data_IF_855966630243
#
_entry.id   IF_855966630243
#
_cell.length_a   1.000
_cell.length_b   1.000
_cell.length_c   1.000
_cell.angle_alpha   90.00
_cell.angle_beta   90.00
_cell.angle_gamma   90.00
#
_symmetry.space_group_name_H-M   'P 1'
#
loop_
_entity.id
_entity.type
_entity.pdbx_description
1 polymer ?
#
# COMPACT_ATOMS: atom_id res chain seq x y z
N UNK A 1 -10.10 -26.94 -8.14
CA UNK A 1 -11.18 -26.10 -8.48
C UNK A 1 -12.07 -26.06 -6.82
N UNK A 2 -12.17 -27.38 -6.70
CA UNK A 2 -13.38 -27.27 -5.10
C UNK A 2 -12.80 -26.76 -3.88
N UNK A 3 -11.66 -26.56 -3.56
CA UNK A 3 -11.06 -25.70 -2.43
C UNK A 3 -11.10 -24.19 -3.02
N UNK A 4 -11.20 -23.90 -4.22
CA UNK A 4 -11.98 -22.25 -4.10
C UNK A 4 -13.03 -21.94 -4.17
N UNK A 5 -14.14 -22.94 -4.37
CA UNK A 5 -15.44 -22.81 -4.27
C UNK A 5 -16.17 -23.36 -3.09
N UNK A 6 -14.88 -23.76 -2.01
CA UNK A 6 -15.28 -24.07 -0.43
C UNK A 6 -14.61 -23.04 0.06
N UNK A 7 -13.68 -22.32 -0.56
CA UNK A 7 -13.51 -20.92 0.46
C UNK A 7 -14.70 -20.05 0.95
N UNK A 8 -14.93 -19.44 2.14
CA UNK A 8 -16.25 -18.45 2.11
C UNK A 8 -15.93 -17.14 1.93
N UNK A 9 -16.83 -16.47 0.83
CA UNK A 9 -16.41 -15.14 0.65
C UNK A 9 -16.58 -14.29 1.78
N UNK A 10 -15.30 -13.22 1.68
CA UNK A 10 -16.31 -12.08 2.14
C UNK A 10 -17.15 -11.44 2.88
N UNK A 11 -17.78 -11.49 3.53
CA UNK A 11 -19.06 -10.80 3.85
C UNK A 11 -19.23 -9.70 3.21
N UNK A 12 -20.37 -10.04 2.15
CA UNK A 12 -20.10 -8.55 1.20
C UNK A 12 -21.04 -7.05 1.90
N UNK A 13 -21.81 -7.12 3.04
CA UNK A 13 -22.16 -6.02 3.68
C UNK A 13 -22.63 -6.55 5.45
N UNK A 14 -21.83 -5.90 6.18
CA UNK A 14 -22.38 -5.82 7.77
C UNK A 14 -23.17 -4.52 7.96
N UNK A 15 -24.45 -3.73 8.36
CA UNK A 15 -24.82 -2.88 8.33
C UNK A 15 -24.16 -2.78 10.03
N UNK A 16 -23.60 -3.71 10.59
CA UNK A 16 -23.25 -3.85 12.44
C UNK A 16 -21.75 -3.23 12.36
N UNK A 17 -21.28 -3.08 11.28
CA UNK A 17 -19.60 -2.70 10.94
C UNK A 17 -19.52 -1.78 10.83
N UNK A 18 -18.47 -0.75 12.12
CA UNK A 18 -17.81 0.84 11.93
C UNK A 18 -17.02 1.32 10.80
N UNK A 19 -17.85 2.31 10.55
CA UNK A 19 -16.98 3.41 9.32
C UNK A 19 -16.99 4.62 10.56
N UNK A 20 -15.63 4.87 10.00
CA UNK A 20 -15.16 6.48 10.45
C UNK A 20 -15.45 7.60 9.56
N UNK A 21 -16.02 8.86 10.25
CA UNK A 21 -16.33 9.81 9.31
C UNK A 21 -15.82 10.45 8.34
N UNK A 22 -14.16 10.31 9.53
CA UNK A 22 -12.73 11.07 8.70
C UNK A 22 -11.74 10.17 9.50
N UNK A 23 -11.04 9.45 8.39
CA UNK A 23 -9.56 9.27 8.99
C UNK A 23 -8.24 10.23 8.97
N UNK A 24 -7.86 10.38 10.31
CA UNK A 24 -6.60 10.69 10.31
C UNK A 24 -5.50 9.97 9.94
N UNK A 25 -5.57 8.58 10.10
CA UNK A 25 -4.29 7.54 9.97
C UNK A 25 -3.45 7.51 10.86
N UNK A 26 -3.98 7.09 11.91
CA UNK A 26 -3.73 7.10 13.43
C UNK A 26 -3.16 4.92 12.90
N UNK A 27 -2.03 4.34 12.91
CA UNK A 27 -2.29 2.79 12.81
C UNK A 27 -1.52 2.45 14.43
N UNK A 28 -1.80 1.44 14.93
CA UNK A 28 -1.31 1.14 16.74
C UNK A 28 -1.60 -0.48 16.05
N UNK A 29 -0.57 -1.32 16.27
CA UNK A 29 -0.50 -2.95 16.46
C UNK A 29 -0.04 -3.14 18.35
N UNK A 30 -1.13 -3.93 18.32
CA UNK A 30 -0.99 -4.34 20.21
C UNK A 30 -1.09 -5.80 20.16
N UNK A 31 0.24 -6.25 20.59
CA UNK A 31 1.02 -8.06 20.82
C UNK A 31 0.40 -8.48 19.95
N UNK A 32 -0.01 -8.32 18.48
CA UNK A 32 -0.14 -8.99 17.11
C UNK A 32 0.84 -10.21 16.75
N UNK A 33 -0.24 -11.22 17.25
CA UNK A 33 0.50 -12.40 16.34
C UNK A 33 -0.41 -12.87 15.55
N UNK A 34 0.35 -13.37 14.63
CA UNK A 34 -0.44 -13.82 13.22
C UNK A 34 0.31 -15.34 12.26
N UNK A 35 -0.52 -16.03 11.57
CA UNK A 35 0.13 -16.85 10.77
C UNK A 35 -0.98 -17.21 10.00
N UNK A 36 -0.62 -17.96 8.85
CA UNK A 36 -1.29 -17.95 7.58
C UNK A 36 -2.64 -19.27 7.73
N UNK A 37 -1.91 -20.35 8.31
CA UNK A 37 -2.72 -21.20 8.12
C UNK A 37 -2.85 -21.80 10.13
N UNK A 38 -3.33 -22.73 10.49
CA UNK A 38 -3.55 -23.17 12.14
C UNK A 38 -2.56 -24.21 11.91
N UNK A 39 -2.01 -24.67 11.42
CA UNK A 39 -0.84 -25.60 11.08
C UNK A 39 0.59 -24.90 10.34
N UNK A 40 0.46 -23.93 10.62
CA UNK A 40 1.80 -23.12 9.81
C UNK A 40 2.49 -22.52 11.32
N UNK A 41 3.45 -21.76 11.39
CA UNK A 41 4.57 -21.27 11.70
C UNK A 41 4.14 -19.88 12.29
N UNK A 42 3.40 -19.44 13.17
CA UNK A 42 3.62 -17.96 13.23
C UNK A 42 4.66 -16.91 12.17
N UNK A 43 4.00 -16.34 11.86
CA UNK A 43 4.73 -15.12 10.88
C UNK A 43 5.09 -13.67 11.46
N UNK A 44 4.06 -13.22 12.43
CA UNK A 44 3.99 -12.20 13.05
C UNK A 44 4.05 -12.66 15.33
N UNK A 45 4.92 -12.33 15.97
CA UNK A 45 4.62 -12.66 16.92
C UNK A 45 4.89 -11.49 17.77
N UNK A 46 3.72 -11.00 18.53
CA UNK A 46 3.76 -9.89 19.99
C UNK A 46 3.87 -8.89 19.10
N UNK A 47 3.88 -8.54 18.09
CA UNK A 47 4.43 -7.36 17.37
C UNK A 47 3.71 -6.34 17.85
N UNK A 48 4.34 -5.50 18.69
CA UNK A 48 3.64 -4.15 18.72
C UNK A 48 4.57 -2.44 18.67
N UNK A 49 3.69 -2.10 18.05
CA UNK A 49 3.93 -0.57 17.27
C UNK A 49 2.56 0.75 17.51
N UNK A 50 3.18 1.91 17.59
CA UNK A 50 2.31 2.90 16.98
C UNK A 50 2.49 4.24 16.26
N UNK A 51 1.95 4.24 15.16
CA UNK A 51 2.50 5.45 13.84
C UNK A 51 1.41 6.43 14.19
N UNK A 52 1.74 7.69 14.93
CA UNK A 52 0.79 8.81 14.83
C UNK A 52 0.60 9.26 13.02
N UNK A 53 -0.12 10.02 12.98
CA UNK A 53 -0.64 10.54 12.08
C UNK A 53 -0.04 11.32 11.29
N UNK A 54 0.08 10.86 9.85
CA UNK A 54 1.07 12.13 8.89
C UNK A 54 2.46 11.80 8.86
N UNK A 55 2.79 10.54 9.73
CA UNK A 55 4.38 9.87 9.68
C UNK A 55 4.88 8.92 8.55
N UNK A 56 5.46 9.30 7.94
CA UNK A 56 6.45 7.62 7.26
C UNK A 56 7.02 7.47 8.27
N UNK A 57 6.56 5.93 8.09
CA UNK A 57 7.60 4.60 8.55
C UNK A 57 8.17 4.10 7.57
N UNK A 58 9.50 3.37 8.39
CA UNK A 58 9.85 2.21 7.37
C UNK A 58 10.30 1.15 7.95
N UNK A 59 9.91 -0.11 7.40
CA UNK A 59 10.31 -1.20 8.09
C UNK A 59 10.98 -2.25 6.94
N UNK A 60 11.89 -2.35 7.65
CA UNK A 60 12.71 -3.17 7.46
C UNK A 60 13.13 -4.57 8.01
N UNK A 61 14.02 -5.54 7.15
CA UNK A 61 14.44 -6.51 7.68
C UNK A 61 14.74 -7.51 6.86
N UNK A 62 15.14 -8.82 7.03
CA UNK A 62 15.11 -9.92 5.41
C UNK A 62 14.37 -10.34 5.13
N UNK A 63 14.26 -11.14 4.11
CA UNK A 63 13.10 -11.82 3.25
C UNK A 63 12.58 -12.92 4.47
N UNK A 64 11.17 -12.90 4.50
CA UNK A 64 10.37 -13.96 5.33
C UNK A 64 10.36 -13.57 6.85
N UNK A 65 11.21 -11.97 7.06
CA UNK A 65 10.74 -11.54 8.24
C UNK A 65 9.42 -11.34 8.61
N UNK A 66 8.25 -11.02 7.75
CA UNK A 66 6.53 -10.68 8.54
C UNK A 66 6.69 -9.54 7.69
N UNK A 67 7.68 -8.53 7.05
CA UNK A 67 7.02 -7.10 6.70
C UNK A 67 6.03 -7.19 5.71
N UNK A 68 5.89 -7.86 4.84
CA UNK A 68 4.43 -7.46 3.75
C UNK A 68 3.13 -8.32 4.86
N UNK A 69 3.39 -9.54 5.71
CA UNK A 69 2.22 -9.17 6.63
C UNK A 69 1.27 -8.47 6.87
N UNK A 70 2.48 -7.43 7.67
CA UNK A 70 1.95 -6.07 8.14
C UNK A 70 1.12 -5.40 7.28
N UNK A 71 1.85 -5.73 5.87
CA UNK A 71 0.88 -4.37 4.87
C UNK A 71 -0.70 -5.63 4.80
N UNK A 72 -0.19 -6.39 4.36
CA UNK A 72 -1.44 -7.35 4.34
C UNK A 72 -2.62 -7.08 5.44
N UNK A 73 -2.43 -6.58 6.64
CA UNK A 73 -3.22 -6.65 7.80
C UNK A 73 -3.57 -5.50 7.85
N UNK A 74 -2.78 -4.38 7.87
CA UNK A 74 -3.67 -2.74 7.50
C UNK A 74 -4.28 -2.57 6.62
N UNK A 75 -4.46 -3.52 5.54
CA UNK A 75 -5.75 -3.55 4.40
C UNK A 75 -6.73 -4.57 4.93
N UNK A 76 -6.26 -5.16 6.00
CA UNK A 76 -7.52 -6.21 6.81
C UNK A 76 -7.45 -7.35 5.30
N UNK A 77 -6.88 -7.77 4.80
CA UNK A 77 -6.78 -9.28 4.50
C UNK A 77 -6.96 -10.78 4.52
N UNK A 78 -6.01 -9.72 6.14
CA UNK A 78 -6.23 -11.16 7.34
C UNK A 78 -6.82 -10.55 8.46
N UNK A 79 -6.98 -11.22 9.56
CA UNK A 79 -7.34 -10.82 11.10
C UNK A 79 -6.41 -11.55 11.61
N UNK A 80 -5.09 -10.67 12.69
CA UNK A 80 -4.53 -11.56 13.48
C UNK A 80 -5.53 -12.82 14.54
N UNK A 81 -4.46 -13.83 14.89
CA UNK A 81 -4.82 -14.65 15.57
C UNK A 81 -5.04 -14.34 17.24
N UNK A 82 -4.16 -13.14 17.31
CA UNK A 82 -4.17 -12.84 19.12
C UNK A 82 -3.88 -11.41 18.51
N UNK A 83 -4.00 -10.55 19.58
CA UNK A 83 -3.70 -9.07 19.57
C UNK A 83 -4.73 -8.11 18.83
N UNK A 84 -4.63 -6.94 18.46
CA UNK A 84 -5.61 -6.25 17.68
C UNK A 84 -4.85 -5.15 16.70
N UNK A 85 -5.55 -4.94 15.72
CA UNK A 85 -4.74 -3.52 14.97
C UNK A 85 -5.56 -2.62 15.09
N UNK A 86 -5.74 -1.62 15.62
CA UNK A 86 -6.54 -0.27 15.52
C UNK A 86 -6.40 1.07 14.48
N UNK A 87 -7.18 1.26 13.50
CA UNK A 87 -6.93 2.88 13.11
C UNK A 87 -7.76 3.79 13.52
N UNK A 88 -7.50 4.93 13.67
CA UNK A 88 -7.58 6.34 14.90
C UNK A 88 -8.36 5.42 15.66
N UNK A 89 -7.82 4.79 17.04
CA UNK A 89 -8.49 3.73 17.79
C UNK A 89 -9.52 3.09 17.33
N UNK A 90 -9.90 2.67 16.50
CA UNK A 90 -10.98 1.36 16.15
C UNK A 90 -10.29 0.61 15.61
N UNK A 91 -10.74 -0.52 16.05
CA UNK A 91 -9.99 -2.08 15.82
C UNK A 91 -10.65 -2.70 14.60
N UNK A 92 -10.19 -2.89 13.64
CA UNK A 92 -9.59 -3.16 12.18
C UNK A 92 -10.77 -4.37 12.33
N UNK A 93 -10.78 -5.31 13.32
CA UNK A 93 -11.82 -6.88 12.86
C UNK A 93 -13.42 -5.81 13.17
N UNK A 94 -13.89 -4.72 13.14
CA UNK A 94 -14.80 -4.44 13.89
C UNK A 94 -15.15 -3.20 12.41
N UNK A 95 -14.41 -2.58 11.42
CA UNK A 95 -14.24 -1.85 10.69
C UNK A 95 -14.86 -2.88 9.28
N UNK A 96 -15.99 -1.75 8.51
CA UNK A 96 -16.39 -2.59 6.59
C UNK A 96 -14.59 -2.42 6.02
N UNK A 97 -14.44 -3.94 5.63
CA UNK A 97 -13.03 -3.72 4.52
C UNK A 97 -13.54 -2.68 3.21
N UNK A 98 -14.47 -2.85 2.85
CA UNK A 98 -14.57 -2.32 1.59
C UNK A 98 -14.19 -0.82 1.87
N UNK A 99 -14.87 -0.03 2.93
CA UNK A 99 -14.63 0.88 3.55
C UNK A 99 -13.26 1.47 3.61
N UNK A 100 -12.61 0.54 4.70
CA UNK A 100 -10.96 0.77 4.69
C UNK A 100 -9.95 0.42 3.85
N UNK A 101 -10.55 -0.41 2.86
CA UNK A 101 -9.37 -0.58 1.33
C UNK A 101 -9.73 0.76 0.88
N UNK A 102 -10.65 1.70 0.95
CA UNK A 102 -10.97 2.91 -0.07
C UNK A 102 -9.54 4.20 0.97
N UNK A 103 -9.62 4.08 1.59
CA UNK A 103 -8.79 4.97 2.74
C UNK A 103 -7.02 4.36 2.77
N UNK A 104 -6.84 3.15 2.14
CA UNK A 104 -5.56 2.26 2.42
C UNK A 104 -4.96 2.39 0.57
N UNK A 105 -4.19 3.44 0.30
CA UNK A 105 -3.54 2.87 -0.86
C UNK A 105 -2.12 1.88 -0.90
N UNK A 106 -1.94 1.30 -1.89
CA UNK A 106 -1.29 0.06 -1.79
C UNK A 106 -0.48 0.58 -3.06
N UNK A 107 0.94 0.13 -3.12
CA UNK A 107 1.91 -0.13 -4.20
C UNK A 107 2.66 -1.17 -3.67
N UNK A 108 2.45 -2.29 -4.63
CA UNK A 108 3.40 -3.25 -4.71
C UNK A 108 4.74 -3.33 -5.14
N UNK A 109 5.47 -4.59 -5.13
CA UNK A 109 6.72 -4.44 -6.08
C UNK A 109 6.34 -5.22 -7.50
N UNK A 110 5.51 -5.75 -7.65
CA UNK A 110 4.84 -6.05 -9.16
C UNK A 110 3.48 -5.56 -9.75
N UNK A 111 3.65 -4.86 -10.08
CA UNK A 111 2.53 -3.62 -10.42
C UNK A 111 1.87 -4.53 -11.99
N UNK A 112 0.65 -5.06 -11.78
CA UNK A 112 -0.24 -5.31 -13.08
C UNK A 112 -0.98 -4.42 -13.52
N UNK A 113 -0.76 -4.11 -15.04
CA UNK A 113 -1.68 -2.99 -15.72
C UNK A 113 -2.68 -4.13 -16.34
N UNK A 114 -3.81 -3.60 -16.35
CA UNK A 114 -4.94 -4.43 -17.19
C UNK A 114 -4.82 -3.35 -18.63
N UNK A 115 -5.36 -4.78 -19.96
CA UNK A 115 -5.09 -4.21 -21.46
C UNK A 115 -6.19 -3.06 -21.26
N UNK A 116 -6.05 -1.83 -21.25
CA UNK A 116 -7.07 -0.75 -20.46
C UNK A 116 -6.00 0.71 -21.01
N UNK A 117 -6.48 1.55 -21.26
CA UNK A 117 -5.77 3.18 -21.31
C UNK A 117 -5.47 3.13 -20.27
N UNK A 118 -3.86 4.03 -20.53
CA UNK A 118 -3.45 4.51 -18.81
C UNK A 118 -4.58 5.30 -17.89
N UNK A 119 -5.25 6.17 -18.42
CA UNK A 119 -6.47 6.81 -18.35
C UNK A 119 -6.97 5.73 -16.90
N UNK A 120 -7.97 4.57 -17.56
CA UNK A 120 -8.76 3.74 -16.74
C UNK A 120 -7.56 2.69 -16.06
N UNK A 121 -6.34 2.66 -16.08
CA UNK A 121 -5.75 1.61 -15.26
C UNK A 121 -5.82 2.58 -13.90
N UNK A 122 -5.47 4.15 -14.38
CA UNK A 122 -5.13 5.03 -12.93
C UNK A 122 -6.85 4.89 -11.95
N UNK A 123 -7.88 5.40 -12.67
CA UNK A 123 -9.28 5.38 -12.24
C UNK A 123 -9.72 4.09 -12.25
N UNK A 124 -9.26 3.13 -12.07
CA UNK A 124 -9.18 1.37 -12.00
C UNK A 124 -10.34 1.19 -11.17
N UNK A 125 -10.42 1.78 -9.95
CA UNK A 125 -11.52 1.80 -8.76
C UNK A 125 -13.35 2.95 -9.05
N UNK A 126 -12.60 3.71 -9.45
CA UNK A 126 -13.87 4.68 -9.90
C UNK A 126 -13.19 5.28 -11.13
N UNK A 127 -14.19 4.49 -12.26
CA UNK A 127 -13.99 5.29 -13.67
C UNK A 127 -14.77 6.60 -13.46
N UNK A 128 -15.51 7.20 -12.78
CA UNK A 128 -16.35 8.41 -13.30
C UNK A 128 -15.24 9.36 -12.57
N UNK A 129 -14.07 9.27 -11.90
CA UNK A 129 -13.06 10.16 -11.63
C UNK A 129 -12.84 11.54 -12.57
N UNK A 130 -13.04 12.71 -12.06
CA UNK A 130 -12.75 13.43 -13.35
C UNK A 130 -11.03 13.60 -13.81
N UNK A 131 -11.33 14.40 -14.52
CA UNK A 131 -9.38 14.24 -15.28
C UNK A 131 -9.09 14.64 -14.66
N UNK A 132 -9.02 16.06 -14.10
CA UNK A 132 -8.29 16.88 -13.22
C UNK A 132 -7.47 15.71 -11.76
N UNK A 133 -8.26 14.86 -11.27
CA UNK A 133 -8.07 14.31 -10.43
C UNK A 133 -6.90 13.49 -10.64
N UNK A 134 -6.98 12.43 -11.80
CA UNK A 134 -6.36 11.51 -12.14
C UNK A 134 -4.97 12.46 -12.68
N UNK A 135 -4.73 13.55 -13.07
CA UNK A 135 -3.34 14.05 -13.78
C UNK A 135 -3.13 15.24 -12.24
N UNK A 136 -3.73 15.03 -11.43
CA UNK A 136 -3.24 15.08 -9.78
C UNK A 136 -2.38 14.19 -9.43
N UNK A 137 -2.99 12.97 -9.68
CA UNK A 137 -1.93 12.11 -8.89
C UNK A 137 -1.22 11.62 -9.90
N UNK A 138 -1.22 11.74 -11.14
CA UNK A 138 0.07 11.22 -12.25
C UNK A 138 1.03 12.33 -12.25
N UNK A 139 0.74 13.68 -11.65
CA UNK A 139 1.99 14.22 -11.53
C UNK A 139 2.64 14.14 -10.45
N UNK A 140 1.72 13.83 -9.22
CA UNK A 140 2.43 13.36 -7.49
C UNK A 140 3.53 12.55 -7.80
N UNK A 141 2.80 11.01 -8.92
CA UNK A 141 3.79 10.20 -9.20
C UNK A 141 4.68 10.39 -9.97
N UNK A 142 5.16 11.48 -10.69
CA UNK A 142 5.98 11.80 -11.47
C UNK A 142 5.87 11.42 -13.02
N UNK A 143 4.44 11.02 -13.28
CA UNK A 143 4.19 10.17 -15.04
C UNK A 143 3.88 10.99 -15.67
N UNK A 144 4.04 12.21 -15.68
CA UNK A 144 2.76 13.02 -16.14
C UNK A 144 3.57 13.11 -17.50
N UNK A 145 4.75 13.60 -17.54
CA UNK A 145 5.68 13.68 -19.00
C UNK A 145 5.96 12.93 -19.65
N UNK A 146 6.49 11.65 -19.10
CA UNK A 146 6.02 10.57 -19.86
C UNK A 146 4.82 10.00 -20.61
N UNK A 147 3.76 9.99 -19.73
CA UNK A 147 2.44 9.92 -20.07
C UNK A 147 2.32 10.87 -21.60
N UNK A 148 2.26 11.75 -21.83
CA UNK A 148 2.22 12.94 -22.92
C UNK A 148 2.55 12.55 -23.89
N UNK A 149 4.24 11.55 -23.58
CA UNK A 149 5.02 11.23 -25.03
C UNK A 149 4.28 9.97 -25.33
N UNK A 150 3.96 9.28 -25.03
CA UNK A 150 3.01 7.99 -25.57
C UNK A 150 2.29 8.42 -26.93
N UNK A 151 1.72 7.77 -27.43
CA UNK A 151 1.17 8.04 -28.90
C UNK A 151 -0.53 8.75 -28.63
N UNK A 152 -1.18 8.20 -27.94
CA UNK A 152 -2.34 8.88 -27.12
C UNK A 152 -2.69 9.35 -25.90
N UNK A 153 -1.49 9.71 -24.92
CA UNK A 153 -1.12 10.30 -23.89
C UNK A 153 -2.05 9.46 -22.83
N UNK A 154 -3.37 9.93 -22.21
CA UNK A 154 -4.04 9.07 -21.31
C UNK A 154 -4.56 8.12 -21.86
N UNK A 155 -4.98 8.23 -23.24
CA UNK A 155 -5.83 7.72 -23.92
C UNK A 155 -5.27 6.46 -24.14
N UNK A 156 -3.81 6.02 -24.44
CA UNK A 156 -2.99 5.21 -24.85
C UNK A 156 -3.27 3.71 -23.96
N UNK A 157 -3.47 2.93 -24.93
CA UNK A 157 -3.82 1.47 -24.74
C UNK A 157 -2.42 1.04 -24.20
N UNK A 158 -2.49 0.42 -22.98
CA UNK A 158 -1.14 -0.28 -22.30
C UNK A 158 -1.16 -2.26 -22.46
N UNK A 159 -0.79 -1.97 -23.19
CA UNK A 159 -1.46 -3.68 -23.79
C UNK A 159 -0.86 -4.59 -22.37
N UNK A 160 -0.89 -6.15 -22.58
CA UNK A 160 -1.26 -7.19 -21.61
C UNK A 160 -0.50 -7.05 -20.76
N UNK A 161 -0.51 -6.54 -18.84
CA UNK A 161 0.80 -6.69 -18.42
C UNK A 161 1.25 -5.06 -18.89
N UNK A 162 0.93 -4.15 -19.53
CA UNK A 162 1.70 -3.54 -19.51
C UNK A 162 3.02 -3.56 -20.57
N UNK A 163 2.91 -4.42 -21.72
CA UNK A 163 4.07 -4.69 -22.02
C UNK A 163 5.08 -3.45 -22.68
N UNK A 164 3.83 -2.64 -23.25
CA UNK A 164 4.60 -1.54 -23.83
C UNK A 164 5.09 -0.61 -23.16
N UNK A 165 5.04 -0.42 -21.78
CA UNK A 165 5.52 0.30 -20.95
C UNK A 165 7.00 -0.22 -20.04
N UNK A 166 8.18 0.41 -20.08
CA UNK A 166 9.22 0.29 -18.69
C UNK A 166 8.76 0.04 -17.80
N UNK A 167 9.49 -0.74 -16.78
CA UNK A 167 9.05 -1.27 -15.16
C UNK A 167 8.79 -0.06 -14.61
N UNK A 168 9.85 1.35 -14.88
CA UNK A 168 9.78 2.79 -13.95
C UNK A 168 8.35 3.19 -14.07
N UNK A 169 7.59 2.97 -15.45
CA UNK A 169 6.67 3.95 -16.00
C UNK A 169 5.73 3.06 -15.20
N UNK A 170 5.76 1.41 -15.35
CA UNK A 170 4.40 0.94 -14.38
C UNK A 170 4.54 1.38 -13.15
N UNK A 171 5.67 1.25 -12.55
CA UNK A 171 5.12 1.68 -11.14
C UNK A 171 5.24 3.09 -10.97
N UNK A 172 5.04 3.52 -11.73
CA UNK A 172 4.82 5.03 -11.26
C UNK A 172 3.50 5.53 -11.96
N UNK A 173 2.36 4.44 -12.69
CA UNK A 173 1.12 4.31 -13.12
C UNK A 173 0.82 3.91 -11.73
N UNK A 174 1.70 2.87 -11.26
CA UNK A 174 0.63 2.08 -10.13
C UNK A 174 0.83 3.02 -8.74
N UNK A 175 1.62 3.67 -8.44
CA UNK A 175 1.51 4.86 -7.53
C UNK A 175 0.95 5.95 -7.83
N UNK A 176 0.40 6.87 -8.96
CA UNK A 176 -0.65 7.25 -9.86
C UNK A 176 -2.13 6.48 -8.80
N UNK A 177 -2.20 5.04 -9.55
CA UNK A 177 -3.20 4.46 -8.77
C UNK A 177 -3.67 4.41 -7.85
N UNK A 178 -2.94 4.39 -7.04
CA UNK A 178 -2.86 4.10 -5.08
C UNK A 178 -2.84 5.69 -4.81
N UNK A 179 -2.94 6.54 -5.58
CA UNK A 179 -2.92 8.14 -4.73
C UNK A 179 -3.77 8.63 -5.16
N UNK A 180 -4.72 8.09 -6.43
CA UNK A 180 -6.47 8.92 -6.93
C UNK A 180 -7.49 8.87 -6.23
N UNK A 181 -7.36 8.30 -5.37
CA UNK A 181 -8.52 8.05 -3.94
C UNK A 181 -8.03 8.57 -3.11
N UNK A 182 -6.93 9.66 -3.09
CA UNK A 182 -6.34 10.63 -2.20
C UNK A 182 -6.41 9.01 -1.18
N UNK A 183 -6.03 8.10 -0.13
CA UNK A 183 -6.05 7.44 0.52
C UNK A 183 -5.32 8.41 2.06
N UNK A 184 -5.66 8.11 3.37
CA UNK A 184 -4.91 8.33 4.30
C UNK A 184 -3.73 7.81 4.53
N UNK A 185 -3.86 6.22 4.26
CA UNK A 185 -3.07 5.41 4.94
C UNK A 185 -2.34 5.34 3.15
N UNK A 186 -0.64 5.05 3.14
CA UNK A 186 -0.25 4.39 1.53
C UNK A 186 0.99 3.59 2.22
N UNK A 187 0.80 2.46 1.42
CA UNK A 187 1.67 1.53 1.74
C UNK A 187 2.22 1.57 0.54
N UNK A 188 4.07 1.78 0.72
CA UNK A 188 4.96 0.95 -0.35
C UNK A 188 5.08 -0.11 -0.05
N UNK A 189 5.03 -1.59 -0.65
CA UNK A 189 5.34 -2.89 -0.55
C UNK A 189 6.62 -3.50 -1.14
N UNK A 190 7.95 -3.26 -0.90
CA UNK A 190 8.79 -3.33 -2.13
C UNK A 190 8.78 -2.58 -3.20
N UNK A 191 8.01 -1.58 -3.29
CA UNK A 191 7.61 -0.85 -4.51
C UNK A 191 8.91 0.02 -5.17
N UNK A 192 10.07 -0.12 -4.72
CA UNK A 192 11.22 0.80 -5.32
C UNK A 192 11.96 -0.13 -5.75
N UNK A 193 12.04 -1.52 -5.23
CA UNK A 193 12.95 -2.44 -5.38
C UNK A 193 13.68 -2.81 -7.14
N UNK A 194 12.27 -2.41 -7.76
CA UNK A 194 12.36 -3.26 -9.20
C UNK A 194 12.72 -1.74 -10.29
N UNK A 195 12.79 -0.46 -9.28
CA UNK A 195 13.06 0.91 -10.33
C UNK A 195 14.43 0.85 -10.99
N UNK A 196 14.45 1.22 -11.54
CA UNK A 196 15.80 1.93 -12.29
C UNK A 196 16.15 3.36 -11.59
N UNK A 197 17.40 3.45 -11.86
CA UNK A 197 18.09 4.73 -10.75
C UNK A 197 17.21 6.35 -11.13
N UNK A 198 16.88 6.30 -12.56
CA UNK A 198 16.15 7.52 -12.39
C UNK A 198 14.36 7.84 -12.02
N UNK A 199 13.98 6.34 -12.05
CA UNK A 199 12.50 6.39 -11.94
C UNK A 199 12.51 6.84 -10.26
N UNK A 200 13.64 6.25 -9.75
CA UNK A 200 13.69 5.95 -7.82
C UNK A 200 13.77 7.31 -7.56
N UNK A 201 14.56 8.35 -8.37
CA UNK A 201 15.26 9.36 -7.93
C UNK A 201 13.89 10.13 -7.96
N UNK A 202 13.32 10.13 -9.16
CA UNK A 202 11.49 10.72 -9.27
C UNK A 202 10.49 10.94 -8.67
N UNK A 203 10.32 9.30 -8.06
CA UNK A 203 9.62 9.25 -6.95
C UNK A 203 9.93 9.32 -5.24
N UNK A 204 10.90 9.69 -5.24
CA UNK A 204 11.96 10.00 -4.32
C UNK A 204 12.02 11.38 -3.80
N UNK A 205 11.63 12.40 -5.06
CA UNK A 205 12.10 13.43 -5.09
C UNK A 205 10.73 13.91 -4.86
N UNK A 206 9.74 13.43 -5.30
CA UNK A 206 8.41 13.78 -5.39
C UNK A 206 7.64 12.95 -3.62
N UNK A 207 8.14 12.04 -2.45
CA UNK A 207 8.17 11.79 -1.76
C UNK A 207 7.70 12.44 -0.25
N UNK A 208 8.18 13.84 -0.50
CA UNK A 208 7.58 14.55 0.35
C UNK A 208 6.17 14.91 0.12
N UNK A 209 5.84 14.86 -1.24
CA UNK A 209 4.50 15.68 -1.41
C UNK A 209 3.29 14.60 -1.34
N UNK A 210 3.94 13.52 -1.50
CA UNK A 210 3.31 11.90 -1.57
C UNK A 210 2.73 11.83 0.03
N UNK A 211 3.67 12.15 0.73
CA UNK A 211 3.24 11.95 1.94
C UNK A 211 2.12 12.94 2.91
N UNK A 212 2.06 14.17 2.41
CA UNK A 212 1.93 15.24 3.24
C UNK A 212 0.34 14.68 3.35
N UNK A 213 -0.16 15.02 4.66
CA UNK A 213 -1.34 14.47 5.03
C UNK A 213 -1.58 13.23 5.21
N UNK A 214 -1.06 12.33 4.80
CA UNK A 214 -0.90 11.31 5.19
C UNK A 214 -0.07 10.04 5.86
N UNK A 215 -0.25 9.01 6.12
CA UNK A 215 0.43 8.49 6.95
C UNK A 215 0.96 7.13 5.99
N UNK A 216 2.32 6.85 5.74
CA UNK A 216 3.03 6.57 4.87
C UNK A 216 3.40 5.15 5.33
N UNK A 217 3.33 3.74 4.80
CA UNK A 217 4.37 2.85 5.19
C UNK A 217 5.21 2.63 3.66
N UNK A 218 6.81 2.44 4.14
CA UNK A 218 7.52 2.24 3.13
C UNK A 218 8.35 0.65 3.87
N UNK A 219 7.93 0.06 3.01
CA UNK A 219 8.62 -1.70 3.47
C UNK A 219 9.73 -2.12 2.26
N UNK A 220 10.92 -2.18 2.88
CA UNK A 220 12.19 -2.66 2.17
C UNK A 220 12.83 -3.39 2.45
N UNK A 221 13.85 -3.63 1.85
CA UNK A 221 14.84 -4.77 2.10
C UNK A 221 16.41 -3.84 2.18
N UNK A 222 16.16 -2.50 1.86
CA UNK A 222 17.51 -1.89 1.76
C UNK A 222 17.42 -0.26 2.81
N UNK A 223 17.94 -0.30 3.73
CA UNK A 223 17.76 0.81 4.92
C UNK A 223 17.69 2.20 3.56
N UNK A 224 18.46 2.20 2.34
CA UNK A 224 18.55 3.62 1.56
C UNK A 224 17.16 3.93 1.39
N UNK A 225 16.50 2.84 0.95
CA UNK A 225 14.36 3.00 0.46
C UNK A 225 14.26 3.98 1.82
N UNK A 226 14.02 3.66 3.04
CA UNK A 226 13.62 4.38 3.94
C UNK A 226 14.05 5.63 4.79
N UNK A 227 15.35 5.72 4.14
CA UNK A 227 15.79 7.00 4.53
C UNK A 227 14.80 8.31 4.51
N UNK A 228 13.60 8.87 3.80
CA UNK A 228 12.79 9.71 4.03
C UNK A 228 12.03 9.25 5.05
N UNK A 229 12.01 8.13 5.64
CA UNK A 229 11.37 7.58 7.21
C UNK A 229 11.52 8.64 8.26
N UNK A 230 10.26 9.16 8.89
CA UNK A 230 10.23 9.47 10.23
C UNK A 230 10.93 8.56 11.49
N UNK A 231 10.50 7.45 11.30
CA UNK A 231 10.72 6.10 11.83
C UNK A 231 11.15 4.66 11.84
N UNK A 232 11.81 4.23 12.32
CA UNK A 232 11.96 2.51 11.16
C UNK A 232 12.30 1.52 12.22
N UNK A 233 11.44 0.79 11.69
CA UNK A 233 11.08 -0.64 12.61
C UNK A 233 11.96 -1.41 11.74
N UNK A 234 13.05 -2.40 12.76
CA UNK A 234 13.63 -3.33 12.08
C UNK A 234 12.71 -4.52 12.39
N UNK A 235 12.42 -5.61 11.54
CA UNK A 235 11.59 -6.79 11.96
C UNK A 235 12.46 -7.84 11.66
N UNK A 236 12.60 -8.64 12.82
CA UNK A 236 13.05 -9.98 12.55
C UNK A 236 12.86 -10.84 13.29
N UNK A 237 12.26 -12.24 12.18
CA UNK A 237 11.89 -13.70 12.60
C UNK A 237 10.42 -13.29 12.79
N UNK A 238 9.62 -12.36 12.84
CA UNK A 238 8.50 -11.81 13.47
C UNK A 238 8.09 -10.94 14.27
N UNK A 239 9.18 -10.48 14.85
CA UNK A 239 9.15 -9.81 16.22
C UNK A 239 9.57 -8.46 15.40
N UNK A 240 9.45 -7.08 16.14
CA UNK A 240 10.05 -5.65 16.19
C UNK A 240 11.48 -5.75 16.99
N UNK A 241 12.85 -6.33 16.52
CA UNK A 241 13.87 -6.29 17.42
C UNK A 241 14.35 -4.86 17.61
N UNK A 242 14.36 -3.88 16.64
CA UNK A 242 14.68 -2.25 16.90
C UNK A 242 13.91 -1.51 16.39
N UNK A 243 14.19 0.00 16.61
CA UNK A 243 13.31 0.96 16.33
C UNK A 243 14.08 2.27 16.42
N UNK A 244 13.72 3.45 15.55
CA UNK A 244 14.92 4.48 15.76
C UNK A 244 14.37 5.35 14.66
N UNK A 245 15.40 6.74 14.24
CA UNK A 245 15.09 7.55 13.43
C UNK A 245 16.25 7.39 13.09
N UNK A 246 15.95 7.30 11.01
CA UNK A 246 18.09 7.81 10.61
C UNK A 246 18.10 8.45 10.79
#
# INVERSE_FOLDING_TARGET
LGDVLNTQPEPSYNPNRTTLPQVAGQVIFEDVTFRYRPDASEVLRKVSFSVAPGKVIGIVGRSGSGKSTIAKLIQRLYVPERGRILVDSVDLAQVDPAWLRRQVGVVLQENFLFNRSVRDNIALADPGLAMEQVMQAVKLAGAHEFILELPEGYDTLVGEHGCSLSGGQRQRIAIARALVANPRILIFDEATSALDYESEAIVQKNMAQISRGRTVFIIAHRLTTVRPANQIYVLEKGEVVEQGSH
#
